data_IF_971189662465
#
_entry.id   IF_971189662465
#
_cell.length_a   1.000
_cell.length_b   1.000
_cell.length_c   1.000
_cell.angle_alpha   90.00
_cell.angle_beta   90.00
_cell.angle_gamma   90.00
#
_symmetry.space_group_name_H-M   'P 1'
#
loop_
_entity.id
_entity.type
_entity.pdbx_description
1 polymer ?
#
# COMPACT_ATOMS: atom_id res chain seq x y z
N UNK A 1 4.31 -14.76 21.60
CA UNK A 1 4.68 -14.44 19.99
C UNK A 1 2.90 -13.84 19.50
N UNK A 2 2.49 -13.16 19.02
CA UNK A 2 1.67 -12.92 18.73
C UNK A 2 1.31 -13.84 17.22
N UNK A 3 0.30 -14.18 16.59
CA UNK A 3 0.16 -14.82 15.72
C UNK A 3 0.01 -14.43 14.32
N UNK A 4 1.23 -15.09 12.80
CA UNK A 4 1.26 -14.26 12.20
C UNK A 4 -0.35 -14.30 11.25
N UNK A 5 -0.87 -13.07 11.10
CA UNK A 5 -1.83 -12.73 10.20
C UNK A 5 -1.78 -13.43 8.81
N UNK A 6 -3.06 -13.46 8.17
CA UNK A 6 -3.42 -14.51 7.23
C UNK A 6 -2.53 -13.40 5.81
N UNK A 7 -2.94 -12.28 6.07
CA UNK A 7 -1.78 -10.95 4.91
C UNK A 7 -0.36 -11.33 5.36
N UNK A 8 0.34 -11.37 6.24
CA UNK A 8 1.36 -11.36 6.55
C UNK A 8 1.98 -12.40 6.19
N UNK A 9 1.09 -13.92 6.22
CA UNK A 9 1.54 -14.65 5.69
C UNK A 9 1.31 -15.29 4.06
N UNK A 10 0.66 -14.10 3.64
CA UNK A 10 0.50 -14.03 2.21
C UNK A 10 1.62 -13.51 1.76
N UNK A 11 1.74 -12.52 1.91
CA UNK A 11 3.30 -11.69 1.78
C UNK A 11 4.48 -12.31 1.66
N UNK A 12 4.65 -12.69 2.87
CA UNK A 12 5.89 -13.83 3.17
C UNK A 12 5.91 -14.94 2.12
N UNK A 13 4.95 -15.79 1.97
CA UNK A 13 4.44 -16.87 0.64
C UNK A 13 4.96 -16.19 -0.62
N UNK A 14 4.17 -15.23 -0.86
CA UNK A 14 4.29 -14.71 -2.31
C UNK A 14 5.38 -14.08 -2.89
N UNK A 15 6.19 -13.44 -1.74
CA UNK A 15 7.64 -13.03 -2.18
C UNK A 15 8.42 -13.67 -2.02
N UNK A 16 8.46 -15.38 -1.52
CA UNK A 16 9.49 -15.97 -1.45
C UNK A 16 9.26 -16.72 -2.86
N UNK A 17 7.52 -16.94 -3.35
CA UNK A 17 7.82 -17.85 -4.54
C UNK A 17 8.25 -16.93 -5.95
N UNK A 18 7.73 -16.09 -5.77
CA UNK A 18 7.76 -15.04 -7.12
C UNK A 18 8.68 -14.46 -6.93
N UNK A 19 9.71 -14.27 -6.03
CA UNK A 19 11.33 -13.41 -6.15
C UNK A 19 12.65 -14.41 -5.38
N UNK A 20 11.99 -15.28 -4.71
CA UNK A 20 12.88 -16.03 -3.72
C UNK A 20 13.30 -15.00 -2.68
N UNK A 21 12.96 -14.32 -2.66
CA UNK A 21 12.78 -13.38 -1.42
C UNK A 21 12.44 -14.08 -0.06
N UNK A 22 13.62 -14.36 0.82
CA UNK A 22 12.90 -14.87 2.33
C UNK A 22 12.75 -13.72 3.21
N UNK A 23 11.32 -14.02 3.74
CA UNK A 23 11.10 -13.08 4.88
C UNK A 23 10.91 -14.11 6.45
N UNK A 24 12.21 -13.42 7.29
CA UNK A 24 12.05 -14.26 8.63
C UNK A 24 11.54 -13.26 9.47
N UNK A 25 10.47 -13.87 10.45
CA UNK A 25 9.30 -13.01 11.19
C UNK A 25 11.02 -12.63 12.90
N UNK A 26 10.70 -11.01 12.81
CA UNK A 26 10.98 -10.71 14.01
C UNK A 26 10.61 -10.98 15.36
N UNK A 27 11.07 -11.38 16.78
CA UNK A 27 10.23 -11.82 17.83
C UNK A 27 10.03 -10.26 18.40
N UNK A 28 8.33 -9.91 18.57
CA UNK A 28 8.00 -8.95 19.44
C UNK A 28 9.38 -8.51 20.70
N UNK A 29 9.30 -7.33 21.12
CA UNK A 29 9.90 -7.07 21.74
C UNK A 29 8.81 -5.79 22.78
N UNK A 30 9.44 -5.32 24.03
CA UNK A 30 8.49 -4.33 24.69
C UNK A 30 8.41 -3.17 23.80
N UNK A 31 9.77 -2.69 22.29
CA UNK A 31 9.68 -1.64 21.74
C UNK A 31 8.58 -2.21 20.84
N UNK A 32 8.17 -0.90 19.88
CA UNK A 32 7.60 -1.04 18.68
C UNK A 32 9.12 -1.85 17.43
N UNK A 33 8.31 -3.05 16.90
CA UNK A 33 9.69 -3.77 15.95
C UNK A 33 8.75 -3.59 14.51
N UNK A 34 9.36 -3.75 13.40
CA UNK A 34 9.01 -4.32 12.05
C UNK A 34 8.66 -6.01 12.19
N UNK A 35 7.73 -6.29 11.49
CA UNK A 35 7.32 -7.78 11.16
C UNK A 35 8.14 -8.79 10.67
N UNK A 36 9.17 -8.28 9.93
CA UNK A 36 10.30 -9.43 9.44
C UNK A 36 11.11 -8.40 9.12
N UNK A 37 12.58 -9.20 8.65
CA UNK A 37 13.74 -8.76 7.95
C UNK A 37 13.46 -9.32 6.66
N UNK A 38 13.88 -8.80 5.95
CA UNK A 38 14.50 -9.87 4.33
C UNK A 38 15.88 -10.18 4.56
N UNK A 39 16.45 -11.40 4.45
CA UNK A 39 17.50 -11.91 3.63
C UNK A 39 18.10 -12.21 2.72
N UNK A 40 19.04 -12.21 2.70
CA UNK A 40 20.25 -11.74 1.10
C UNK A 40 20.93 -12.70 1.67
N UNK A 41 21.78 -13.72 0.61
CA UNK A 41 22.62 -14.58 1.51
C UNK A 41 22.76 -14.84 2.84
N UNK A 42 21.99 -15.33 3.28
CA UNK A 42 21.52 -15.59 4.77
C UNK A 42 21.93 -14.09 5.74
N UNK A 43 21.86 -13.29 5.45
CA UNK A 43 22.29 -11.84 5.83
C UNK A 43 21.19 -10.93 5.86
N UNK A 44 20.86 -10.10 6.65
CA UNK A 44 20.00 -9.04 6.69
C UNK A 44 20.15 -8.37 5.91
N UNK A 45 19.53 -7.84 4.64
CA UNK A 45 19.37 -7.00 3.59
C UNK A 45 18.41 -5.92 3.76
N UNK A 46 17.58 -6.33 4.40
CA UNK A 46 16.41 -5.11 4.95
C UNK A 46 15.33 -5.62 6.04
N UNK A 47 14.76 -4.92 6.63
CA UNK A 47 13.29 -4.66 7.40
C UNK A 47 12.42 -4.12 6.70
N UNK A 48 11.42 -4.92 7.32
CA UNK A 48 10.21 -4.67 6.14
C UNK A 48 9.20 -5.07 7.55
N UNK A 49 7.75 -3.79 7.48
CA UNK A 49 7.14 -3.58 7.66
C UNK A 49 5.74 -4.03 6.71
N UNK A 50 4.52 -5.16 7.52
CA UNK A 50 3.28 -5.61 6.16
C UNK A 50 2.16 -4.23 7.04
N UNK A 51 1.64 -3.89 5.92
CA UNK A 51 0.45 -3.12 6.29
C UNK A 51 -0.87 -3.29 5.49
N UNK A 52 -2.21 -4.07 6.25
CA UNK A 52 -2.96 -4.17 5.22
C UNK A 52 -3.89 -2.83 5.31
N UNK A 53 -4.36 -2.26 4.01
CA UNK A 53 -5.70 -1.56 3.44
C UNK A 53 -6.67 -2.55 3.42
N UNK A 54 -7.54 -2.37 4.81
CA UNK A 54 -8.42 -3.43 5.08
C UNK A 54 -9.67 -2.69 4.20
N UNK A 55 -10.62 -3.93 3.76
CA UNK A 55 -11.72 -3.69 2.90
C UNK A 55 -12.86 -3.18 3.77
N UNK A 56 -13.15 -2.05 3.36
CA UNK A 56 -14.25 -1.43 4.55
C UNK A 56 -15.36 -1.36 3.78
N UNK A 57 -16.40 -2.00 4.43
CA UNK A 57 -17.32 -2.15 4.03
C UNK A 57 -18.23 -0.33 4.56
N UNK A 58 -19.13 0.12 3.35
CA UNK A 58 -19.74 1.57 3.55
C UNK A 58 -20.32 1.75 4.48
N UNK A 59 -20.26 2.03 5.74
CA UNK A 59 -21.15 2.10 7.25
C UNK A 59 -20.58 3.51 8.24
N UNK A 60 -21.05 3.42 8.86
CA UNK A 60 -20.67 4.24 10.08
C UNK A 60 -19.84 4.07 10.99
N UNK A 61 -20.10 2.24 11.50
CA UNK A 61 -18.95 1.87 12.36
C UNK A 61 -17.38 1.56 11.22
N UNK A 62 -17.15 1.79 10.26
CA UNK A 62 -16.06 2.16 9.66
C UNK A 62 -15.82 3.59 8.87
N UNK A 63 -16.70 4.75 9.26
CA UNK A 63 -16.63 6.33 9.57
C UNK A 63 -17.05 6.80 8.51
N UNK A 64 -18.24 5.97 8.10
CA UNK A 64 -18.60 6.91 6.76
C UNK A 64 -20.04 7.61 7.87
N UNK A 65 -20.52 8.97 7.13
CA UNK A 65 -21.29 9.45 7.26
C UNK A 65 -22.26 8.77 6.04
N UNK A 66 -23.31 8.63 6.37
CA UNK A 66 -24.28 8.61 5.78
C UNK A 66 -25.49 9.05 5.48
N UNK A 67 -25.78 9.63 4.66
CA UNK A 67 -26.92 10.53 4.41
C UNK A 67 -27.99 9.54 3.33
N UNK A 68 -29.24 9.30 4.19
CA UNK A 68 -30.08 8.94 3.18
C UNK A 68 -31.07 9.79 2.30
N UNK A 69 -30.85 9.79 0.83
CA UNK A 69 -31.92 10.56 0.06
C UNK A 69 -33.30 9.92 -0.06
N UNK A 70 -33.58 9.00 0.08
CA UNK A 70 -34.47 7.86 -0.15
C UNK A 70 -34.31 6.25 0.70
N UNK A 71 -35.33 6.32 0.21
CA UNK A 71 -35.84 4.37 0.60
C UNK A 71 -34.39 3.40 -0.19
N UNK A 72 -34.19 3.83 -1.31
CA UNK A 72 -33.16 3.04 -2.31
C UNK A 72 -32.14 4.07 -2.36
N UNK A 73 -32.05 5.23 -2.37
CA UNK A 73 -30.43 5.92 -2.53
C UNK A 73 -30.27 6.74 -0.89
N UNK A 74 -28.93 6.53 -0.89
CA UNK A 74 -27.53 7.03 -0.01
C UNK A 74 -26.40 7.70 -0.34
N UNK A 75 -25.63 8.49 -0.05
CA UNK A 75 -24.78 8.84 -0.33
C UNK A 75 -24.01 8.22 0.80
N UNK A 76 -22.86 8.12 0.57
CA UNK A 76 -21.32 7.93 2.15
C UNK A 76 -20.73 9.21 1.39
N UNK A 77 -20.14 9.85 2.73
CA UNK A 77 -18.96 10.33 3.07
C UNK A 77 -18.12 9.95 4.19
N UNK A 78 -16.91 10.15 3.53
CA UNK A 78 -15.70 9.71 4.98
C UNK A 78 -14.81 11.09 5.15
N UNK A 79 -14.17 11.37 6.10
CA UNK A 79 -13.32 12.55 6.27
C UNK A 79 -11.81 11.98 5.92
N UNK A 80 -11.80 10.82 5.94
CA UNK A 80 -10.38 10.22 5.33
C UNK A 80 -10.54 9.54 3.91
N UNK A 81 -10.13 10.23 2.78
CA UNK A 81 -9.76 9.74 1.19
C UNK A 81 -8.82 8.59 1.75
N UNK A 82 -8.57 7.52 0.69
CA UNK A 82 -7.77 6.38 0.45
C UNK A 82 -6.38 6.92 0.40
N UNK A 83 -5.45 7.96 -0.37
CA UNK A 83 -4.24 8.63 0.04
C UNK A 83 -3.90 9.01 1.84
N UNK A 84 -4.91 9.99 2.06
CA UNK A 84 -4.86 9.84 3.81
C UNK A 84 -4.50 8.49 4.54
N UNK A 85 -5.34 7.83 3.95
CA UNK A 85 -5.02 6.11 4.85
C UNK A 85 -3.91 5.19 4.82
N UNK A 86 -3.65 5.50 3.60
CA UNK A 86 -2.11 5.12 3.00
C UNK A 86 -1.55 5.71 4.19
N UNK A 87 -1.43 7.24 4.14
CA UNK A 87 -0.64 8.36 4.90
C UNK A 87 -0.34 7.60 6.22
N UNK A 88 -1.37 7.24 7.10
CA UNK A 88 -1.95 6.98 8.01
C UNK A 88 -0.99 5.40 8.67
N UNK A 89 -0.59 4.66 7.58
CA UNK A 89 0.05 3.59 7.50
C UNK A 89 1.32 3.78 7.42
N UNK A 90 1.83 4.56 6.66
CA UNK A 90 2.87 5.10 6.34
C UNK A 90 3.61 5.65 7.62
N UNK A 91 2.92 6.73 8.56
CA UNK A 91 3.28 6.99 9.92
C UNK A 91 3.09 6.28 10.74
N UNK A 92 2.43 5.45 10.76
CA UNK A 92 2.68 4.35 11.80
C UNK A 92 4.14 3.12 11.35
N UNK A 93 3.84 2.82 10.22
CA UNK A 93 5.33 1.94 9.73
C UNK A 93 6.84 2.24 10.12
N UNK A 94 6.62 4.06 9.75
CA UNK A 94 8.22 4.91 10.30
C UNK A 94 8.19 4.92 11.23
N UNK A 95 7.05 5.14 12.47
CA UNK A 95 7.49 4.55 13.61
C UNK A 95 8.07 3.43 13.89
N UNK A 96 8.18 2.74 13.53
CA UNK A 96 8.36 1.03 13.68
C UNK A 96 9.54 0.85 13.09
N UNK A 97 10.05 1.52 11.91
CA UNK A 97 10.84 1.43 10.87
C UNK A 97 12.60 2.20 11.52
N UNK A 98 12.05 3.03 12.12
CA UNK A 98 12.70 4.58 12.54
C UNK A 98 14.28 4.43 13.12
N UNK A 99 14.12 3.14 14.03
CA UNK A 99 15.34 2.45 14.77
C UNK A 99 16.24 1.55 14.15
N UNK A 100 15.97 1.22 13.04
CA UNK A 100 16.82 0.25 12.05
C UNK A 100 17.71 1.32 11.11
N UNK A 101 19.03 0.81 10.98
CA UNK A 101 19.90 1.14 10.26
C UNK A 101 19.67 0.59 8.51
N UNK A 102 19.30 -0.71 8.57
CA UNK A 102 19.29 -1.12 7.37
C UNK A 102 17.87 -0.45 6.41
N UNK A 103 17.50 -0.73 5.15
CA UNK A 103 17.01 -0.40 4.45
C UNK A 103 15.61 -0.64 4.74
N UNK A 104 14.64 -0.05 4.65
CA UNK A 104 12.91 0.12 5.23
C UNK A 104 12.04 -0.36 4.09
N UNK A 105 11.72 -1.02 4.25
CA UNK A 105 10.67 -2.10 3.29
C UNK A 105 9.28 -1.49 3.89
N UNK A 106 8.28 -0.86 3.09
CA UNK A 106 6.79 -0.57 3.57
C UNK A 106 5.55 -1.56 2.71
N UNK A 107 5.07 -2.85 3.11
CA UNK A 107 4.42 -3.69 1.98
C UNK A 107 3.15 -3.46 2.13
N UNK A 108 2.44 -2.75 1.40
CA UNK A 108 0.99 -2.60 1.48
C UNK A 108 0.16 -3.92 1.14
N UNK A 109 -0.70 -4.47 1.72
CA UNK A 109 -1.71 -5.50 0.81
C UNK A 109 -2.79 -4.71 0.81
N UNK A 110 -3.77 -4.41 -0.17
CA UNK A 110 -4.51 -3.55 -0.50
C UNK A 110 -6.11 -4.64 -0.71
N UNK A 111 -6.93 -4.70 0.27
CA UNK A 111 -8.30 -5.22 0.58
C UNK A 111 -8.72 -4.25 -0.04
N UNK A 112 -8.61 -3.08 0.11
CA UNK A 112 -9.63 -2.02 -0.39
C UNK A 112 -9.89 -2.11 -1.76
N UNK A 113 -11.50 -2.37 -2.35
CA UNK A 113 -12.00 -2.08 -3.39
C UNK A 113 -12.23 -0.46 -4.16
N UNK A 114 -11.72 0.47 -3.02
CA UNK A 114 -11.97 2.02 -3.60
C UNK A 114 -10.60 2.55 -3.25
N UNK A 115 -9.41 1.45 -3.17
CA UNK A 115 -7.68 2.31 -3.14
C UNK A 115 -7.07 1.71 -4.60
N UNK A 116 -6.20 2.42 -5.12
CA UNK A 116 -5.10 1.84 -6.03
C UNK A 116 -3.73 2.33 -5.67
N UNK A 117 -2.94 2.19 -6.30
CA UNK A 117 -1.58 2.32 -6.22
C UNK A 117 -1.19 3.89 -6.26
N UNK A 118 -2.25 4.62 -7.56
CA UNK A 118 -2.44 5.84 -7.80
C UNK A 118 -2.65 6.81 -5.93
N UNK A 119 -3.18 5.89 -5.68
CA UNK A 119 -3.15 6.82 -3.97
C UNK A 119 -2.10 6.23 -3.26
N UNK A 120 -1.05 5.17 -3.51
CA UNK A 120 -0.03 5.67 -3.14
C UNK A 120 0.79 6.68 -3.06
N UNK A 121 1.00 6.78 -5.11
CA UNK A 121 1.92 7.72 -5.27
C UNK A 121 1.07 9.36 -4.90
N UNK A 122 -0.30 9.53 -4.95
CA UNK A 122 -0.69 10.52 -4.36
C UNK A 122 -0.45 11.20 -2.66
N UNK A 123 -0.39 9.84 -2.04
CA UNK A 123 0.11 10.00 -0.48
C UNK A 123 1.25 10.46 -0.59
N UNK A 124 2.20 9.82 -1.34
CA UNK A 124 3.82 9.96 -1.12
C UNK A 124 4.29 11.28 -2.11
N UNK A 125 3.98 11.60 -2.94
CA UNK A 125 4.06 12.86 -3.75
C UNK A 125 3.25 13.67 -3.17
N UNK A 126 2.02 13.83 -3.06
CA UNK A 126 0.79 14.75 -3.00
C UNK A 126 0.24 15.69 -4.06
N UNK A 127 0.80 14.74 -5.01
CA UNK A 127 0.10 14.73 -6.49
C UNK A 127 -0.55 13.85 -7.16
N UNK A 128 -1.66 14.08 -7.69
CA UNK A 128 -1.86 13.02 -9.10
C UNK A 128 -1.95 14.01 -10.54
N UNK A 129 -1.50 13.01 -11.43
CA UNK A 129 -1.47 13.60 -12.55
C UNK A 129 -2.24 13.00 -13.84
N UNK A 130 -3.32 13.89 -14.12
CA UNK A 130 -4.38 13.44 -15.14
C UNK A 130 -4.08 13.77 -16.69
N UNK A 131 -4.39 13.00 -17.37
CA UNK A 131 -4.10 12.67 -19.43
C UNK A 131 -2.99 12.07 -19.87
N UNK A 132 -2.55 12.35 -20.66
CA UNK A 132 -1.46 11.67 -21.59
C UNK A 132 -0.67 13.07 -22.41
N UNK A 133 0.49 12.68 -22.99
CA UNK A 133 1.24 13.08 -24.20
C UNK A 133 0.56 13.91 -25.09
N UNK A 134 -0.61 12.68 -25.66
CA UNK A 134 -2.01 13.51 -26.18
C UNK A 134 -3.34 14.75 -25.96
N UNK A 135 -3.31 14.26 -24.70
CA UNK A 135 -4.02 15.62 -24.47
C UNK A 135 -3.98 16.42 -23.33
N UNK A 136 -2.40 16.54 -23.43
CA UNK A 136 -1.88 17.32 -22.03
C UNK A 136 -2.03 16.60 -21.27
N UNK A 137 -1.07 17.24 -19.68
CA UNK A 137 -1.21 16.97 -18.49
C UNK A 137 -1.91 17.89 -17.11
N UNK A 138 -2.82 17.43 -16.35
CA UNK A 138 -2.93 18.36 -15.39
C UNK A 138 -2.66 17.71 -14.23
N UNK A 139 -2.34 18.71 -13.20
CA UNK A 139 -1.48 18.33 -11.90
C UNK A 139 -2.36 18.61 -10.80
N UNK A 140 -3.29 17.46 -10.00
CA UNK A 140 -4.13 17.73 -9.00
C UNK A 140 -2.96 17.51 -7.90
N UNK A 141 -3.34 18.86 -6.99
CA UNK A 141 -2.69 19.22 -5.82
C UNK A 141 -3.46 18.75 -4.47
N UNK A 142 -4.50 17.94 -4.66
CA UNK A 142 -5.82 17.88 -3.76
C UNK A 142 -5.18 17.24 -2.39
N UNK A 143 -3.77 16.69 -2.31
CA UNK A 143 -3.53 15.76 -1.66
C UNK A 143 -2.16 16.14 -1.03
N UNK A 144 -1.89 17.27 -1.43
CA UNK A 144 -0.37 17.84 -1.08
C UNK A 144 -0.05 18.11 0.06
N UNK A 145 -1.63 18.42 1.36
CA UNK A 145 -1.66 18.67 2.92
C UNK A 145 -1.29 17.26 3.35
N UNK A 146 -1.66 16.30 2.43
CA UNK A 146 -1.55 14.98 3.13
C UNK A 146 0.00 14.96 3.19
N UNK A 147 0.71 14.63 1.76
CA UNK A 147 2.22 14.41 1.71
C UNK A 147 3.21 15.26 2.63
N UNK A 148 2.45 16.89 2.82
CA UNK A 148 3.42 18.01 3.23
C UNK A 148 2.73 17.86 5.06
N UNK A 149 2.08 17.30 5.48
CA UNK A 149 1.57 17.15 6.77
C UNK A 149 2.34 16.03 7.44
N UNK A 150 1.27 15.11 7.95
CA UNK A 150 2.08 13.88 9.36
C UNK A 150 3.16 13.24 8.95
N UNK A 151 3.11 13.28 7.46
CA UNK A 151 4.16 12.21 6.86
C UNK A 151 5.09 12.56 5.67
N UNK A 152 5.74 14.04 6.01
CA UNK A 152 6.18 15.02 5.42
C UNK A 152 7.38 14.12 5.60
N UNK A 153 8.01 14.25 7.16
CA UNK A 153 9.49 13.34 7.06
C UNK A 153 9.05 11.72 6.81
N UNK A 154 8.22 10.98 7.33
CA UNK A 154 8.26 9.97 7.59
C UNK A 154 7.87 8.99 6.43
N UNK A 155 7.63 9.76 4.86
CA UNK A 155 7.50 9.02 3.51
C UNK A 155 9.04 9.15 3.38
N UNK A 156 10.06 9.66 3.42
CA UNK A 156 11.52 9.73 2.59
C UNK A 156 11.82 8.86 3.58
N UNK A 157 11.93 7.89 5.13
CA UNK A 157 12.08 7.03 6.13
C UNK A 157 12.13 5.84 5.37
N UNK A 158 11.02 5.45 4.35
CA UNK A 158 10.80 4.42 3.86
C UNK A 158 11.74 4.26 2.62
N UNK A 159 12.61 3.22 2.27
CA UNK A 159 13.32 3.11 1.12
C UNK A 159 12.92 2.60 -0.07
N UNK A 160 12.01 1.66 0.28
CA UNK A 160 10.83 1.01 -0.69
C UNK A 160 9.77 0.66 -0.10
N UNK A 161 8.73 1.32 -1.65
CA UNK A 161 7.44 0.62 -1.32
C UNK A 161 7.30 -0.42 -2.20
N UNK A 162 6.02 -1.27 -1.30
CA UNK A 162 6.00 -2.50 -2.40
C UNK A 162 4.36 -2.80 -2.07
N UNK A 163 3.69 -2.23 -3.46
CA UNK A 163 2.12 -2.56 -3.21
C UNK A 163 1.28 -3.70 -4.04
N UNK A 164 0.75 -4.82 -3.05
CA UNK A 164 0.14 -6.10 -3.66
C UNK A 164 -1.48 -6.03 -3.57
N UNK A 165 -1.52 -5.99 -4.89
CA UNK A 165 -3.36 -5.81 -4.93
C UNK A 165 -3.58 -7.39 -5.53
N UNK A 166 -4.37 -8.11 -4.51
CA UNK A 166 -4.58 -9.48 -4.56
C UNK A 166 -5.61 -10.12 -5.42
N UNK A 167 -5.35 -11.29 -5.84
CA UNK A 167 -6.25 -11.52 -6.98
C UNK A 167 -7.79 -11.56 -5.96
N UNK A 168 -8.88 -11.12 -6.44
CA UNK A 168 -10.21 -10.57 -6.58
C UNK A 168 -11.20 -11.23 -7.48
N UNK A 169 -12.58 -12.11 -6.76
CA UNK A 169 -13.12 -12.26 -7.29
C UNK A 169 -13.74 -11.33 -8.20
N UNK A 170 -14.55 -12.16 -9.15
CA UNK A 170 -15.38 -11.41 -10.30
C UNK A 170 -16.15 -10.10 -9.29
N UNK A 171 -16.93 -9.32 -9.72
CA UNK A 171 -17.85 -8.60 -9.24
C UNK A 171 -18.89 -7.86 -9.75
N UNK A 172 -19.93 -7.62 -9.46
CA UNK A 172 -21.40 -6.90 -10.47
C UNK A 172 -21.59 -5.53 -9.81
N UNK A 173 -21.30 -4.36 -10.77
CA UNK A 173 -21.76 -3.29 -9.96
C UNK A 173 -22.75 -2.56 -10.82
N UNK A 174 -23.68 -1.98 -9.76
CA UNK A 174 -25.24 -1.25 -10.69
C UNK A 174 -25.14 -0.18 -10.53
N UNK A 175 -24.29 0.63 -11.67
CA UNK A 175 -24.68 1.95 -11.81
C UNK A 175 -25.84 2.56 -11.76
N UNK A 176 -26.22 3.73 -11.52
CA UNK A 176 -27.09 4.59 -11.57
C UNK A 176 -27.51 4.68 -12.99
N UNK A 177 -28.57 4.42 -13.34
CA UNK A 177 -29.21 4.69 -14.54
C UNK A 177 -27.76 4.51 -15.80
N UNK A 178 -27.61 3.11 -15.51
CA UNK A 178 -26.49 2.62 -16.83
C UNK A 178 -27.13 1.00 -16.96
N UNK A 179 -26.39 -0.10 -17.57
CA UNK A 179 -26.20 -1.20 -17.85
C UNK A 179 -25.88 -1.91 -16.47
N UNK A 180 -26.45 -2.87 -15.70
CA UNK A 180 -25.54 -3.75 -14.81
C UNK A 180 -23.91 -4.09 -15.10
N UNK A 181 -23.16 -3.88 -14.57
CA UNK A 181 -21.50 -4.27 -15.24
C UNK A 181 -20.97 -5.07 -14.39
N UNK A 182 -20.64 -6.07 -14.96
CA UNK A 182 -19.53 -7.14 -14.75
C UNK A 182 -18.20 -7.08 -15.04
N UNK A 183 -17.52 -7.02 -14.26
CA UNK A 183 -16.15 -6.92 -13.89
C UNK A 183 -15.56 -8.41 -13.47
N UNK A 184 -14.50 -8.71 -14.62
CA UNK A 184 -13.74 -9.89 -14.40
C UNK A 184 -13.33 -10.06 -13.17
N UNK A 185 -12.77 -11.20 -12.92
CA UNK A 185 -11.93 -11.18 -11.20
C UNK A 185 -10.31 -10.92 -11.75
N UNK A 186 -10.02 -10.07 -11.08
CA UNK A 186 -8.46 -9.19 -11.14
C UNK A 186 -7.44 -10.27 -10.82
N UNK A 187 -6.18 -10.17 -11.84
CA UNK A 187 -5.28 -10.81 -11.47
C UNK A 187 -4.53 -10.20 -10.03
N UNK A 188 -3.74 -11.11 -9.34
CA UNK A 188 -2.70 -10.65 -8.57
C UNK A 188 -1.44 -9.56 -9.30
N UNK A 189 -1.51 -8.34 -8.58
CA UNK A 189 -0.49 -7.66 -9.34
C UNK A 189 0.28 -7.06 -7.98
N UNK A 190 2.14 -6.57 -8.23
CA UNK A 190 3.08 -6.30 -7.18
C UNK A 190 3.64 -5.01 -7.72
N UNK A 191 3.25 -3.86 -7.73
CA UNK A 191 4.44 -2.86 -8.26
C UNK A 191 5.46 -1.84 -6.90
N UNK A 192 6.50 -1.60 -6.94
CA UNK A 192 7.27 -1.38 -6.23
C UNK A 192 7.45 0.67 -6.93
N UNK A 193 7.67 0.97 -5.48
CA UNK A 193 8.18 2.17 -5.74
C UNK A 193 9.32 2.45 -5.09
N UNK A 194 10.75 2.77 -5.56
CA UNK A 194 11.51 3.13 -4.44
C UNK A 194 11.88 4.96 -4.23
N UNK A 195 12.46 5.07 -3.39
CA UNK A 195 12.43 6.50 -2.49
C UNK A 195 13.59 6.53 -2.19
N UNK A 196 14.94 5.84 -2.49
CA UNK A 196 16.22 6.13 -2.25
C UNK A 196 16.76 5.24 -3.10
N UNK A 197 18.52 5.27 -3.23
CA UNK A 197 19.49 4.16 -4.10
C UNK A 197 19.10 2.87 -3.36
N UNK A 198 18.92 2.94 -2.20
CA UNK A 198 19.23 1.63 -1.13
C UNK A 198 18.06 0.72 -1.36
N UNK A 199 16.63 1.63 -1.76
CA UNK A 199 15.56 0.46 -1.87
C UNK A 199 15.34 0.27 -3.30
N UNK A 200 16.10 1.10 -4.06
CA UNK A 200 16.26 0.61 -5.56
C UNK A 200 17.51 -0.77 -5.37
N UNK A 201 18.42 -0.56 -4.32
CA UNK A 201 19.35 -1.68 -4.56
C UNK A 201 18.43 -3.02 -3.80
N UNK A 202 17.86 -2.64 -3.05
CA UNK A 202 16.77 -3.95 -2.41
C UNK A 202 15.55 -4.10 -3.50
N UNK A 203 15.09 -3.41 -4.58
CA UNK A 203 13.99 -4.03 -5.20
C UNK A 203 14.77 -5.04 -6.58
N UNK A 204 16.47 -4.60 -6.68
CA UNK A 204 16.95 -5.31 -7.72
C UNK A 204 17.13 -6.64 -6.94
N UNK A 205 18.04 -6.74 -5.70
CA UNK A 205 18.15 -7.58 -4.87
C UNK A 205 16.60 -9.05 -5.29
N UNK A 206 15.77 -8.35 -5.13
CA UNK A 206 14.37 -8.62 -4.91
C UNK A 206 13.65 -9.33 -6.32
N UNK A 207 13.42 -8.54 -7.08
CA UNK A 207 13.09 -8.55 -8.64
C UNK A 207 13.92 -9.22 -9.58
N UNK A 208 15.71 -9.49 -9.44
CA UNK A 208 16.64 -10.17 -10.17
C UNK A 208 16.58 -9.46 -11.62
N UNK A 209 16.28 -8.57 -11.44
CA UNK A 209 16.83 -7.16 -12.66
C UNK A 209 18.34 -7.06 -12.08
N UNK A 210 18.94 -8.05 -13.07
CA UNK A 210 20.58 -7.82 -13.61
C UNK A 210 20.50 -6.29 -13.99
N UNK A 211 21.71 -6.01 -13.20
CA UNK A 211 21.62 -4.44 -14.39
C UNK A 211 22.25 -4.72 -16.05
N UNK A 212 21.11 -4.54 -16.32
CA UNK A 212 21.55 -4.85 -18.10
C UNK A 212 22.87 -3.70 -18.07
N UNK A 213 23.71 -4.27 -18.09
CA UNK A 213 25.67 -3.95 -18.69
C UNK A 213 25.83 -3.86 -20.37
#
# INVERSE_FOLDING_TARGET
MAAESRQERFVRSLLLERFGAELRRIPESATKTPDYELLSGGARAAVVEVKTLEASVMSEATGWKIERRNEHSWSGTRKDNAPARVASHIHKAAKQLQHYAEPKVLVFVNEDTMADVLDLEEAVRGIHVYGSSTTGCVVNTASKRIAEGRIREDRWLIDLYVWIEPKRGPRTVFPTNAPVEHHPATVETIQFRCTSDAGLAVAHGIVGCAPDT
#
